data_IF_709309876464
#
_entry.id   IF_709309876464
#
_cell.length_a   1.000
_cell.length_b   1.000
_cell.length_c   1.000
_cell.angle_alpha   90.00
_cell.angle_beta   90.00
_cell.angle_gamma   90.00
#
_symmetry.space_group_name_H-M   'P 1'
#
loop_
_entity.id
_entity.type
_entity.pdbx_description
1 polymer ?
#
# COMPACT_ATOMS: atom_id res chain seq x y z
N UNK A 1 10.12 -14.33 -33.39
CA UNK A 1 10.67 -13.91 -32.25
C UNK A 1 9.95 -12.26 -31.89
N UNK A 2 10.37 -11.65 -31.93
CA UNK A 2 10.25 -10.41 -31.35
C UNK A 2 8.89 -9.39 -31.59
N UNK A 3 7.83 -9.99 -32.79
CA UNK A 3 6.51 -10.11 -33.08
C UNK A 3 5.32 -10.44 -32.16
N UNK A 4 5.83 -12.44 -32.16
CA UNK A 4 5.34 -12.99 -30.58
C UNK A 4 5.48 -12.34 -29.49
N UNK A 5 6.61 -11.71 -29.00
CA UNK A 5 6.78 -11.21 -27.94
C UNK A 5 5.87 -10.06 -27.96
N UNK A 6 5.65 -8.79 -28.42
CA UNK A 6 4.92 -7.64 -28.62
C UNK A 6 3.32 -8.63 -28.41
N UNK A 7 3.18 -9.23 -29.35
CA UNK A 7 1.69 -9.93 -29.12
C UNK A 7 1.61 -10.64 -27.95
N UNK A 8 2.22 -11.09 -26.75
CA UNK A 8 1.91 -11.55 -25.66
C UNK A 8 1.78 -10.52 -24.74
N UNK A 9 2.79 -9.47 -25.20
CA UNK A 9 2.72 -8.06 -24.05
C UNK A 9 1.35 -7.18 -24.00
N UNK A 10 0.77 -6.99 -25.57
CA UNK A 10 -0.34 -6.41 -25.50
C UNK A 10 -1.62 -7.23 -25.08
N UNK A 11 -1.39 -8.65 -25.14
CA UNK A 11 -2.71 -9.61 -24.86
C UNK A 11 -2.53 -9.61 -23.13
N UNK A 12 -1.80 -9.44 -22.58
CA UNK A 12 -1.68 -9.68 -21.04
C UNK A 12 -1.35 -8.14 -20.33
N UNK A 13 -1.37 -7.34 -21.31
CA UNK A 13 -1.04 -6.00 -20.48
C UNK A 13 -1.69 -5.17 -19.10
N UNK A 14 -2.50 -5.95 -18.84
CA UNK A 14 -3.27 -5.85 -17.48
C UNK A 14 -2.66 -6.78 -16.51
N UNK A 15 -1.64 -7.90 -16.83
CA UNK A 15 -1.02 -8.84 -15.71
C UNK A 15 0.33 -7.75 -15.43
N UNK A 16 0.83 -7.30 -16.31
CA UNK A 16 2.62 -6.50 -15.89
C UNK A 16 1.66 -4.67 -15.76
N UNK A 17 2.52 -4.43 -14.06
CA UNK A 17 3.05 -3.30 -13.41
C UNK A 17 3.28 -2.31 -14.56
N UNK A 18 2.54 -1.36 -14.49
CA UNK A 18 2.48 -0.12 -16.09
C UNK A 18 2.88 1.08 -15.30
N UNK A 19 3.65 2.16 -15.68
CA UNK A 19 3.92 3.90 -15.21
C UNK A 19 2.33 3.88 -14.61
N UNK A 20 1.73 4.15 -15.36
CA UNK A 20 0.16 4.48 -15.28
C UNK A 20 -0.45 3.81 -14.17
N UNK A 21 -0.64 2.34 -14.74
CA UNK A 21 -0.86 1.42 -13.40
C UNK A 21 -0.19 0.09 -12.52
N UNK A 22 0.99 0.76 -11.54
CA UNK A 22 2.01 0.28 -10.99
C UNK A 22 1.15 -0.93 -10.13
N UNK A 23 0.08 -0.56 -9.46
CA UNK A 23 -0.30 -1.77 -8.90
C UNK A 23 -1.13 -2.57 -9.98
N UNK A 24 -0.61 -3.81 -10.31
CA UNK A 24 -1.33 -4.89 -10.97
C UNK A 24 -3.07 -4.55 -10.44
N UNK A 25 -4.13 -5.08 -11.46
CA UNK A 25 -5.51 -5.26 -10.75
C UNK A 25 -5.80 -7.10 -9.93
N UNK A 26 -5.27 -6.61 -8.27
CA UNK A 26 -4.58 -7.27 -6.98
C UNK A 26 -7.03 -7.35 -7.07
N UNK A 27 -6.76 -8.52 -6.96
CA UNK A 27 -8.42 -8.48 -6.54
C UNK A 27 -8.73 -9.51 -5.49
N UNK A 28 -9.47 -9.38 -4.59
CA UNK A 28 -9.87 -10.80 -3.34
C UNK A 28 -8.65 -10.58 -1.91
N UNK A 29 -7.97 -9.40 -2.22
CA UNK A 29 -6.42 -9.62 -1.33
C UNK A 29 -6.93 -9.04 -0.16
N UNK A 30 -8.59 -8.47 0.49
CA UNK A 30 -8.92 -8.39 2.05
C UNK A 30 -8.52 -9.43 2.64
N UNK A 31 -7.59 -9.08 4.22
CA UNK A 31 -7.16 -9.81 4.74
C UNK A 31 -7.80 -9.02 6.44
N UNK A 32 -8.97 -10.59 6.74
CA UNK A 32 -9.64 -10.38 8.24
C UNK A 32 -8.40 -10.59 9.10
N UNK A 33 -7.75 -9.58 9.92
CA UNK A 33 -6.99 -10.09 11.31
C UNK A 33 -7.61 -9.92 12.97
N UNK A 34 -8.02 -11.50 12.96
CA UNK A 34 -8.30 -11.35 14.69
C UNK A 34 -7.64 -11.51 15.50
N UNK A 35 -7.71 -10.48 16.49
CA UNK A 35 -6.35 -10.68 17.75
C UNK A 35 -6.83 -11.89 18.21
N UNK A 36 -6.62 -12.79 19.08
CA UNK A 36 -6.13 -14.09 20.13
C UNK A 36 -6.77 -13.19 21.38
N UNK A 37 -7.50 -12.05 21.50
CA UNK A 37 -7.61 -11.74 22.95
C UNK A 37 -8.69 -11.43 22.97
N UNK A 38 -9.33 -11.43 23.85
CA UNK A 38 -10.66 -10.22 24.48
C UNK A 38 -10.47 -9.11 25.08
N UNK A 39 -11.26 -8.26 24.61
CA UNK A 39 -11.50 -6.88 25.74
C UNK A 39 -11.41 -7.16 27.27
N UNK A 40 -11.08 -6.85 27.91
CA UNK A 40 -10.27 -5.00 27.98
C UNK A 40 -9.27 -5.03 28.44
N UNK A 41 -8.40 -3.27 27.79
CA UNK A 41 -7.41 -3.26 28.09
C UNK A 41 -6.02 -3.60 26.77
N UNK A 42 -5.58 -2.52 26.38
CA UNK A 42 -5.56 -1.69 25.21
C UNK A 42 -4.69 -1.72 24.12
N UNK A 43 -5.56 -1.81 22.83
CA UNK A 43 -3.94 -1.42 21.96
C UNK A 43 -4.06 0.07 21.82
N UNK A 44 -3.12 0.03 23.08
CA UNK A 44 -1.95 1.57 23.09
C UNK A 44 -0.80 0.54 22.44
N UNK A 45 -0.24 0.90 21.16
CA UNK A 45 0.42 0.81 20.86
C UNK A 45 0.95 2.02 19.85
N UNK A 46 0.75 3.31 20.51
CA UNK A 46 1.18 4.29 20.48
C UNK A 46 2.76 4.45 20.83
N UNK A 47 3.59 3.60 19.88
CA UNK A 47 4.86 4.43 20.26
C UNK A 47 5.20 5.63 19.35
N UNK A 48 6.13 6.54 19.98
CA UNK A 48 6.50 8.12 19.50
C UNK A 48 7.40 7.17 18.03
N UNK A 49 7.03 7.43 16.78
CA UNK A 49 7.90 7.12 15.81
C UNK A 49 9.35 7.94 16.08
N UNK A 50 10.43 7.31 16.05
CA UNK A 50 11.59 7.37 16.12
C UNK A 50 11.83 8.99 15.47
N UNK A 51 13.26 9.82 15.79
CA UNK A 51 13.30 10.83 15.34
C UNK A 51 14.14 10.48 13.85
N UNK A 52 13.63 11.05 12.66
CA UNK A 52 14.57 10.49 11.58
C UNK A 52 15.56 11.79 10.99
N UNK A 53 16.27 11.49 10.72
CA UNK A 53 17.24 12.47 9.37
C UNK A 53 16.27 13.34 8.06
N UNK A 54 16.54 14.79 8.60
CA UNK A 54 16.05 15.81 7.22
C UNK A 54 16.06 15.14 5.94
N UNK A 55 16.93 14.38 5.71
CA UNK A 55 17.02 13.49 4.50
C UNK A 55 16.15 12.38 4.32
N UNK A 56 16.42 11.86 4.91
CA UNK A 56 15.54 10.84 5.24
C UNK A 56 14.07 10.72 4.91
N UNK A 57 13.48 12.12 5.76
CA UNK A 57 12.36 12.54 6.03
C UNK A 57 11.47 13.23 4.28
N UNK A 58 12.71 13.78 3.60
CA UNK A 58 12.36 14.11 2.61
C UNK A 58 11.94 12.63 1.12
N UNK A 59 12.82 12.04 1.69
CA UNK A 59 12.47 10.57 0.93
C UNK A 59 11.32 10.08 0.83
N UNK A 60 11.31 9.58 2.21
CA UNK A 60 9.65 9.22 2.85
C UNK A 60 8.76 9.47 2.47
N UNK A 61 8.91 11.47 2.56
CA UNK A 61 7.53 12.11 1.91
C UNK A 61 7.11 12.02 0.82
N UNK A 62 8.11 11.96 0.26
CA UNK A 62 7.55 11.59 -1.21
C UNK A 62 7.14 9.93 -1.69
N UNK A 63 7.56 9.05 -0.86
CA UNK A 63 7.02 7.95 -1.01
C UNK A 63 5.70 7.60 -0.44
N UNK A 64 5.62 8.32 0.17
CA UNK A 64 3.89 8.35 1.38
C UNK A 64 3.28 8.59 0.52
N UNK A 65 3.39 10.28 0.12
CA UNK A 65 2.62 10.44 -1.17
C UNK A 65 2.04 9.99 -2.55
N UNK A 66 2.78 9.20 -3.06
CA UNK A 66 2.92 7.81 -3.74
C UNK A 66 2.03 7.13 -3.17
N UNK A 67 2.22 6.50 -2.48
CA UNK A 67 1.12 5.38 -1.52
C UNK A 67 -0.10 5.89 -1.08
N UNK A 68 -0.47 7.54 -1.20
CA UNK A 68 -2.05 7.92 -1.34
C UNK A 68 -2.31 8.08 -2.45
N UNK A 69 -1.47 8.77 -3.13
CA UNK A 69 -2.10 8.99 -4.48
C UNK A 69 -2.46 7.43 -5.31
N UNK A 70 -2.07 6.08 -5.09
CA UNK A 70 -1.95 5.00 -5.10
C UNK A 70 -3.42 4.30 -4.13
N UNK A 71 -3.95 4.85 -3.52
CA UNK A 71 -4.90 4.30 -2.55
C UNK A 71 -4.43 3.32 -1.43
N UNK A 72 -3.43 3.13 -1.65
CA UNK A 72 -2.74 2.16 -0.88
C UNK A 72 -2.85 1.97 0.73
N UNK A 73 -2.29 3.69 1.21
CA UNK A 73 -2.14 4.35 2.40
C UNK A 73 -3.72 5.34 2.24
N UNK A 74 -4.17 5.34 3.29
CA UNK A 74 -5.29 6.64 4.00
C UNK A 74 -5.04 6.62 4.81
N UNK A 75 -5.21 8.09 5.25
CA UNK A 75 -5.61 8.86 6.53
C UNK A 75 -6.65 8.00 7.30
N UNK A 76 -6.42 7.72 8.64
CA UNK A 76 -7.22 7.11 9.20
C UNK A 76 -7.91 7.63 10.91
N UNK A 77 -9.02 8.43 11.26
CA UNK A 77 -9.17 9.17 12.13
C UNK A 77 -9.32 8.58 13.68
N UNK A 78 -9.11 9.11 14.65
CA UNK A 78 -8.86 8.00 15.96
C UNK A 78 -10.70 7.33 16.25
N UNK A 79 -11.42 7.96 15.43
CA UNK A 79 -12.93 7.41 16.35
C UNK A 79 -13.41 6.67 14.95
N UNK A 80 -12.05 6.11 13.96
CA UNK A 80 -13.21 5.52 12.96
C UNK A 80 -13.47 4.38 13.20
N UNK A 81 -14.45 3.98 13.68
CA UNK A 81 -14.64 2.51 13.07
C UNK A 81 -14.74 1.50 12.38
N UNK A 82 -14.11 0.13 12.22
CA UNK A 82 -13.96 -0.61 11.05
C UNK A 82 -15.42 -1.78 10.64
#
# INVERSE_FOLDING_TARGET
MRHELIDVLYTYKNAFASYDEPLGAIRGHEVNITLNIDRPYPPVLKITAYPESPRAWEALEKHIQELIKLCVLRKVDHNEEF
#
